data_IF_468079309665
#
_entry.id   IF_468079309665
#
_cell.length_a   1.000
_cell.length_b   1.000
_cell.length_c   1.000
_cell.angle_alpha   90.00
_cell.angle_beta   90.00
_cell.angle_gamma   90.00
#
_symmetry.space_group_name_H-M   'P 1'
#
loop_
_entity.id
_entity.type
_entity.pdbx_description
1 polymer ?
#
# COMPACT_ATOMS: atom_id res chain seq x y z
N UNK A 1 14.97 -6.36 -8.58
CA UNK A 1 13.88 -6.89 -9.15
C UNK A 1 14.64 -8.07 -10.50
N UNK A 2 14.42 -8.90 -10.13
CA UNK A 2 14.83 -9.48 -11.08
C UNK A 2 13.81 -10.71 -11.28
N UNK A 3 12.92 -11.03 -12.81
CA UNK A 3 12.17 -11.96 -13.19
C UNK A 3 12.99 -13.35 -13.39
N UNK A 4 12.61 -14.30 -13.34
CA UNK A 4 13.01 -15.67 -13.60
C UNK A 4 11.75 -16.54 -14.28
N UNK A 5 12.35 -17.50 -15.02
CA UNK A 5 11.88 -18.68 -15.85
C UNK A 5 12.76 -20.02 -15.87
N UNK A 6 12.25 -21.21 -14.91
CA UNK A 6 12.76 -21.76 -15.02
C UNK A 6 14.05 -22.28 -14.61
N UNK A 7 14.95 -23.10 -15.16
CA UNK A 7 16.29 -23.63 -14.44
C UNK A 7 17.38 -22.79 -13.58
N UNK A 8 17.16 -21.30 -13.74
CA UNK A 8 18.13 -20.41 -13.09
C UNK A 8 17.94 -19.88 -11.40
N UNK A 9 16.74 -20.22 -11.11
CA UNK A 9 15.79 -20.40 -9.61
C UNK A 9 16.84 -20.61 -8.80
N UNK A 10 17.41 -21.68 -9.23
CA UNK A 10 18.44 -22.34 -7.90
C UNK A 10 19.46 -21.68 -7.85
N UNK A 11 20.38 -21.13 -8.85
CA UNK A 11 21.40 -19.63 -8.84
C UNK A 11 21.36 -18.48 -8.08
N UNK A 12 19.97 -18.08 -7.95
CA UNK A 12 19.42 -16.43 -7.53
C UNK A 12 18.65 -17.05 -6.10
N UNK A 13 18.19 -17.87 -5.71
CA UNK A 13 17.76 -18.04 -4.33
C UNK A 13 19.31 -17.71 -3.37
N UNK A 14 20.22 -18.25 -3.67
CA UNK A 14 21.38 -18.47 -2.81
C UNK A 14 22.31 -16.85 -2.82
N UNK A 15 21.99 -16.01 -3.62
CA UNK A 15 22.54 -14.35 -4.04
C UNK A 15 21.50 -13.76 -2.63
N UNK A 16 20.00 -14.00 -3.31
CA UNK A 16 18.86 -12.82 -2.64
C UNK A 16 19.15 -13.29 -1.10
N UNK A 17 19.35 -15.02 -0.38
CA UNK A 17 19.17 -14.94 0.65
C UNK A 17 17.67 -15.22 1.25
N UNK A 18 17.18 -16.03 2.04
CA UNK A 18 15.66 -16.26 2.85
C UNK A 18 15.66 -15.02 3.87
N UNK A 19 14.34 -14.77 4.49
CA UNK A 19 13.42 -15.08 3.52
C UNK A 19 13.29 -14.15 2.46
N UNK A 20 12.47 -14.75 1.30
CA UNK A 20 11.70 -14.45 -0.04
C UNK A 20 10.70 -14.59 -0.25
N UNK A 21 9.86 -13.25 -0.86
CA UNK A 21 8.33 -12.83 -1.19
C UNK A 21 8.53 -13.38 -2.94
N UNK A 22 7.50 -14.35 -3.44
CA UNK A 22 7.25 -14.74 -4.99
C UNK A 22 6.13 -14.01 -5.20
N UNK A 23 5.83 -13.62 -5.93
CA UNK A 23 5.11 -12.52 -6.62
C UNK A 23 4.48 -13.12 -8.13
N UNK A 24 3.55 -13.73 -8.15
CA UNK A 24 3.11 -13.73 -9.53
C UNK A 24 2.79 -12.20 -10.44
N UNK A 25 3.21 -12.09 -11.80
CA UNK A 25 2.80 -11.05 -12.53
C UNK A 25 1.27 -11.17 -12.89
N UNK A 26 0.83 -10.26 -12.76
CA UNK A 26 -0.90 -9.70 -13.59
C UNK A 26 -1.68 -10.42 -12.61
N UNK A 27 -1.46 -10.28 -10.84
CA UNK A 27 -2.43 -11.12 -10.37
C UNK A 27 -2.98 -9.86 -9.44
N UNK A 28 -4.38 -10.09 -9.30
CA UNK A 28 -5.00 -8.94 -8.42
C UNK A 28 -4.80 -9.31 -6.82
N UNK A 29 -4.71 -8.15 -6.20
CA UNK A 29 -4.84 -8.65 -4.46
C UNK A 29 -4.15 -9.68 -4.34
N UNK A 30 -3.01 -9.76 -4.30
CA UNK A 30 -1.76 -10.82 -3.74
C UNK A 30 -1.92 -12.15 -3.98
N UNK A 31 -3.13 -12.29 -5.23
CA UNK A 31 -3.10 -13.89 -5.28
C UNK A 31 -2.31 -14.45 -5.63
N UNK A 32 -2.00 -15.90 -4.44
CA UNK A 32 -0.77 -17.06 -4.76
C UNK A 32 0.88 -16.27 -4.72
N UNK A 33 0.75 -15.03 -4.05
CA UNK A 33 1.80 -14.33 -3.20
C UNK A 33 2.51 -14.80 -2.52
N UNK A 34 3.42 -15.64 -1.80
CA UNK A 34 4.17 -16.15 -0.55
C UNK A 34 5.15 -15.83 0.02
N UNK A 35 5.42 -15.51 1.67
CA UNK A 35 6.48 -15.64 2.10
C UNK A 35 6.88 -17.35 1.88
N UNK A 36 8.21 -17.14 1.77
CA UNK A 36 9.67 -18.69 1.54
C UNK A 36 10.42 -18.35 2.64
N UNK A 37 10.47 -19.00 3.69
CA UNK A 37 11.13 -18.95 4.90
C UNK A 37 12.17 -20.59 4.93
N UNK A 38 11.79 -21.18 4.03
CA UNK A 38 12.71 -22.55 4.18
C UNK A 38 13.20 -23.20 2.09
N UNK A 39 14.04 -23.08 1.99
CA UNK A 39 14.56 -24.02 0.52
C UNK A 39 13.82 -24.76 -0.01
N UNK A 40 12.87 -25.71 0.96
CA UNK A 40 12.15 -27.13 0.48
C UNK A 40 10.77 -26.13 0.12
N UNK A 41 10.56 -25.17 0.13
CA UNK A 41 9.25 -24.79 0.19
C UNK A 41 9.02 -24.03 -1.51
N UNK A 42 10.41 -23.48 -1.49
CA UNK A 42 10.49 -22.58 -3.13
C UNK A 42 9.79 -22.97 -3.91
N UNK A 43 10.42 -24.48 -4.29
CA UNK A 43 9.81 -24.62 -5.43
C UNK A 43 8.43 -24.76 -6.32
N UNK A 44 7.91 -25.48 -4.36
CA UNK A 44 6.12 -25.55 -4.53
C UNK A 44 5.83 -24.10 -4.82
N UNK A 45 5.87 -23.42 -3.99
CA UNK A 45 5.66 -21.97 -4.18
C UNK A 45 5.53 -21.05 -5.66
N UNK A 46 6.68 -21.36 -6.39
CA UNK A 46 7.05 -21.18 -7.22
C UNK A 46 6.41 -21.99 -8.90
N UNK A 47 5.86 -23.13 -8.38
CA UNK A 47 5.11 -23.60 -9.41
C UNK A 47 3.56 -23.09 -9.70
N UNK A 48 2.83 -23.26 -8.11
CA UNK A 48 2.27 -22.50 -7.83
C UNK A 48 1.40 -20.70 -8.66
N UNK A 49 2.79 -19.78 -7.81
CA UNK A 49 2.35 -18.51 -8.99
C UNK A 49 2.57 -18.62 -10.30
N UNK A 50 3.04 -19.83 -10.84
CA UNK A 50 3.08 -19.70 -12.39
C UNK A 50 2.47 -19.66 -13.15
N UNK A 51 1.70 -21.00 -12.15
CA UNK A 51 0.04 -21.63 -12.49
C UNK A 51 -1.01 -20.35 -12.37
N UNK A 52 -0.88 -19.30 -11.22
CA UNK A 52 -1.40 -18.18 -11.46
C UNK A 52 -1.07 -17.16 -11.77
N UNK A 53 -0.18 -16.74 -12.60
CA UNK A 53 0.42 -16.05 -13.58
C UNK A 53 0.35 -16.31 -15.02
N UNK A 54 -0.63 -17.73 -15.26
CA UNK A 54 -0.78 -17.75 -16.51
C UNK A 54 0.77 -17.89 -17.40
N UNK A 55 1.17 -18.82 -16.71
CA UNK A 55 2.56 -18.93 -17.50
C UNK A 55 3.55 -17.28 -18.21
N UNK A 56 3.10 -16.17 -17.49
CA UNK A 56 3.91 -15.08 -16.66
C UNK A 56 5.35 -15.14 -15.96
N UNK A 57 6.14 -13.98 -16.47
CA UNK A 57 7.01 -14.16 -15.43
C UNK A 57 7.04 -13.81 -14.28
N UNK A 58 7.34 -14.87 -12.81
CA UNK A 58 7.07 -14.29 -11.84
C UNK A 58 8.30 -13.31 -11.04
N UNK A 59 8.49 -12.61 -10.00
CA UNK A 59 9.08 -11.87 -9.58
C UNK A 59 9.68 -12.28 -8.14
N UNK A 60 10.66 -12.45 -8.00
CA UNK A 60 11.30 -13.46 -6.49
C UNK A 60 12.18 -12.07 -6.32
N UNK A 61 11.39 -11.64 -4.70
CA UNK A 61 12.49 -10.29 -4.12
C UNK A 61 12.54 -10.59 -2.35
N UNK A 62 13.77 -10.38 -2.10
CA UNK A 62 14.29 -10.12 -0.83
C UNK A 62 12.79 -10.06 -0.16
N UNK A 63 12.53 -10.60 1.05
CA UNK A 63 11.25 -10.46 2.11
C UNK A 63 12.42 -9.45 3.08
N UNK A 64 11.65 -8.31 3.39
CA UNK A 64 12.18 -7.90 4.58
C UNK A 64 11.49 -7.74 5.68
N UNK A 65 11.57 -8.84 6.86
CA UNK A 65 11.25 -9.17 7.64
C UNK A 65 10.74 -8.15 9.01
N UNK A 66 10.14 -8.16 9.71
CA UNK A 66 10.00 -6.98 10.62
C UNK A 66 10.07 -5.24 10.18
N UNK A 67 9.07 -4.95 8.94
CA UNK A 67 9.34 -3.58 8.43
C UNK A 67 7.93 -3.30 9.03
N UNK A 68 8.30 -1.90 8.77
CA UNK A 68 6.96 -1.15 9.02
C UNK A 68 6.66 -0.68 7.46
N UNK A 69 5.04 -1.29 7.11
CA UNK A 69 4.59 -0.18 5.89
C UNK A 69 3.78 0.88 5.86
N UNK A 70 4.15 1.61 4.67
CA UNK A 70 3.52 3.15 4.74
C UNK A 70 2.91 3.62 3.61
N UNK A 71 1.53 3.63 3.50
CA UNK A 71 0.92 3.91 2.12
C UNK A 71 1.20 5.50 1.42
N UNK A 72 1.19 5.47 0.38
CA UNK A 72 1.42 6.84 0.04
C UNK A 72 0.52 7.08 -0.91
N UNK A 73 -0.75 8.45 -1.08
CA UNK A 73 -1.62 8.43 -1.97
C UNK A 73 -1.08 10.04 -2.61
N UNK A 74 -0.49 10.11 -3.59
CA UNK A 74 -0.29 11.61 -4.36
C UNK A 74 -1.39 11.56 -5.59
N UNK A 75 -1.43 12.89 -6.07
CA UNK A 75 -1.78 13.67 -7.19
C UNK A 75 -0.74 14.51 -8.06
N UNK A 76 -0.65 14.26 -9.21
CA UNK A 76 0.43 14.37 -10.00
C UNK A 76 -0.57 15.36 -11.55
N UNK A 77 -0.26 16.11 -11.69
CA UNK A 77 -0.30 16.90 -13.29
C UNK A 77 0.55 16.57 -14.25
N UNK A 78 1.73 15.95 -14.00
CA UNK A 78 2.97 15.74 -14.68
C UNK A 78 4.04 17.25 -14.78
N UNK A 79 3.58 17.87 -13.92
CA UNK A 79 5.02 18.92 -13.57
C UNK A 79 4.73 19.18 -12.26
N UNK A 80 3.48 18.92 -11.64
CA UNK A 80 3.47 19.36 -10.01
C UNK A 80 2.68 17.67 -9.30
N UNK A 81 3.42 17.53 -8.09
CA UNK A 81 3.07 16.86 -7.13
C UNK A 81 2.63 17.13 -5.76
N UNK A 82 1.12 16.62 -5.84
CA UNK A 82 0.76 16.68 -4.20
C UNK A 82 0.22 15.28 -3.54
N UNK A 83 1.52 15.18 -2.19
CA UNK A 83 1.15 14.18 -1.52
C UNK A 83 0.42 14.41 -0.52
N UNK A 84 -0.98 13.63 -0.77
CA UNK A 84 -2.28 13.61 -0.15
C UNK A 84 -2.18 13.35 0.85
N UNK A 85 -1.59 11.87 1.31
CA UNK A 85 -1.55 11.53 2.71
C UNK A 85 -0.08 10.22 2.56
N UNK A 86 -0.08 10.56 3.93
CA UNK A 86 1.27 9.37 3.80
C UNK A 86 0.54 8.40 5.12
N UNK A 87 0.26 7.38 5.16
CA UNK A 87 -0.48 6.37 5.89
C UNK A 87 0.43 5.31 6.66
N UNK A 88 0.63 5.48 7.75
CA UNK A 88 1.37 4.35 8.51
C UNK A 88 0.16 3.09 8.63
N UNK A 89 1.07 1.82 8.39
CA UNK A 89 0.01 0.58 9.09
C UNK A 89 0.30 0.10 10.17
N UNK A 90 -0.58 -0.35 10.52
CA UNK A 90 -0.01 -0.92 12.14
C UNK A 90 0.38 -2.24 12.10
N UNK A 91 0.02 -3.36 11.04
CA UNK A 91 0.80 -4.11 10.92
C UNK A 91 1.69 -4.33 10.14
N UNK A 92 2.51 -5.33 10.11
CA UNK A 92 4.12 -5.30 9.41
C UNK A 92 3.94 -5.05 8.36
N UNK A 93 4.94 -5.30 6.92
CA UNK A 93 5.39 -5.53 6.00
C UNK A 93 4.81 -6.60 5.75
N UNK A 94 4.07 -7.53 4.35
CA UNK A 94 3.99 -8.87 3.92
C UNK A 94 1.99 -8.96 4.04
N UNK A 95 1.59 -8.27 4.83
CA UNK A 95 0.13 -7.89 5.14
C UNK A 95 -0.48 -7.37 3.70
N UNK A 96 -1.33 -7.62 3.18
CA UNK A 96 -1.58 -6.62 1.90
C UNK A 96 -2.57 -5.27 2.52
N UNK A 97 -1.99 -4.50 1.83
CA UNK A 97 -2.00 -2.98 2.51
C UNK A 97 -3.53 -3.09 2.55
N UNK A 98 -4.85 -3.76 1.63
CA UNK A 98 -5.81 -3.50 2.32
C UNK A 98 -6.73 -4.09 3.19
N UNK A 99 -5.48 -5.46 3.77
CA UNK A 99 -6.62 -5.88 5.00
C UNK A 99 -5.51 -5.46 6.12
N UNK A 100 -4.77 -4.28 6.02
CA UNK A 100 -3.93 -3.44 7.25
C UNK A 100 -4.82 -2.38 7.70
N UNK A 101 -4.48 -2.14 8.92
CA UNK A 101 -5.37 -1.43 9.67
C UNK A 101 -4.44 0.07 9.40
N UNK A 102 -4.58 1.60 9.56
CA UNK A 102 -3.32 2.62 9.52
C UNK A 102 -4.03 3.48 9.90
N UNK A 103 -3.10 4.59 10.52
CA UNK A 103 -3.60 6.08 10.85
C UNK A 103 -2.74 7.12 10.03
N UNK A 104 -3.61 8.53 9.81
CA UNK A 104 -3.17 9.40 9.34
C UNK A 104 -3.26 10.31 10.11
N UNK A 105 -2.25 11.53 10.47
CA UNK A 105 -0.81 11.16 9.96
C UNK A 105 -0.12 10.20 10.70
N UNK A 106 0.80 9.46 10.35
CA UNK A 106 1.46 8.46 10.87
C UNK A 106 2.58 8.82 12.27
N UNK A 107 2.48 7.62 13.28
CA UNK A 107 2.41 8.63 14.79
C UNK A 107 3.44 8.28 15.31
N UNK A 108 4.89 6.87 14.41
CA UNK A 108 6.23 6.39 15.11
C UNK A 108 7.05 6.33 13.83
N UNK A 109 6.35 7.14 13.04
CA UNK A 109 7.82 7.63 11.46
C UNK A 109 8.44 9.26 12.22
N UNK A 110 9.94 8.83 11.80
CA UNK A 110 10.30 10.04 12.27
C UNK A 110 10.30 11.30 10.85
N UNK A 111 10.55 12.48 11.24
CA UNK A 111 10.35 13.69 10.02
C UNK A 111 10.97 13.27 9.13
N UNK A 112 12.47 12.87 9.21
CA UNK A 112 13.57 13.32 8.51
C UNK A 112 12.45 12.34 7.18
N UNK A 113 12.28 10.72 7.50
CA UNK A 113 11.65 9.78 7.44
C UNK A 113 10.69 10.15 6.40
N UNK A 114 9.66 10.88 7.08
CA UNK A 114 8.73 11.30 6.16
C UNK A 114 9.05 12.63 4.88
N UNK A 115 10.26 13.22 5.52
CA UNK A 115 10.64 13.89 4.13
C UNK A 115 11.21 13.54 3.12
N UNK A 116 11.66 12.39 3.27
CA UNK A 116 12.40 11.87 2.42
C UNK A 116 11.05 10.82 1.40
N UNK A 117 10.50 10.37 2.11
CA UNK A 117 9.17 9.40 1.54
C UNK A 117 8.52 10.60 0.44
N UNK A 118 8.28 12.04 0.94
CA UNK A 118 7.26 12.53 0.37
C UNK A 118 8.45 13.12 -1.14
N UNK A 119 9.71 13.33 -0.90
CA UNK A 119 10.67 13.34 -1.63
C UNK A 119 10.55 12.06 -3.32
N UNK A 120 10.41 10.89 -2.66
CA UNK A 120 10.80 10.03 -3.53
C UNK A 120 9.27 9.97 -4.04
N UNK A 121 8.48 9.96 -3.63
CA UNK A 121 7.07 10.09 -3.97
C UNK A 121 6.92 11.01 -5.33
N UNK A 122 7.22 12.27 -4.79
CA UNK A 122 7.43 13.61 -5.86
C UNK A 122 8.37 12.82 -7.10
N UNK A 123 9.77 12.42 -6.99
CA UNK A 123 10.29 11.72 -7.80
C UNK A 123 10.09 10.68 -9.14
N UNK A 124 9.31 9.78 -8.26
CA UNK A 124 8.47 8.44 -8.88
C UNK A 124 7.28 9.03 -9.54
N UNK A 125 6.49 10.29 -9.03
CA UNK A 125 5.11 10.28 -9.68
C UNK A 125 5.70 11.45 -11.26
N UNK A 126 6.66 12.02 -11.36
CA UNK A 126 7.36 12.51 -12.24
C UNK A 126 7.88 11.77 -13.41
N UNK A 127 9.17 11.50 -13.02
CA UNK A 127 9.51 9.89 -14.02
C UNK A 127 8.31 9.10 -14.66
N UNK A 128 7.45 8.80 -14.12
CA UNK A 128 6.27 7.98 -14.03
C UNK A 128 5.89 8.65 -15.25
N UNK A 129 5.76 9.88 -15.41
CA UNK A 129 4.47 10.89 -16.02
C UNK A 129 3.19 10.99 -15.92
N UNK A 130 3.15 10.34 -13.98
CA UNK A 130 1.90 10.44 -14.17
C UNK A 130 0.46 11.43 -13.73
N UNK A 131 -0.50 11.59 -14.50
CA UNK A 131 -1.37 12.13 -14.68
C UNK A 131 -2.87 12.20 -13.83
N UNK A 132 -3.12 12.32 -12.46
CA UNK A 132 -3.79 11.50 -11.66
C UNK A 132 -3.55 11.41 -10.57
N UNK A 133 -4.03 10.36 -9.86
CA UNK A 133 -3.64 9.78 -8.88
C UNK A 133 -2.76 8.84 -9.41
N UNK A 134 -1.82 8.74 -8.03
CA UNK A 134 -0.92 6.80 -7.83
C UNK A 134 -0.74 7.02 -6.35
N UNK A 135 -0.80 5.74 -6.28
CA UNK A 135 -0.29 5.18 -4.81
C UNK A 135 0.80 4.39 -4.73
N UNK A 136 1.70 4.62 -3.65
CA UNK A 136 2.61 4.06 -3.21
C UNK A 136 2.80 3.52 -2.40
N UNK A 137 3.59 1.72 -2.57
CA UNK A 137 3.63 1.92 -0.35
C UNK A 137 5.32 1.30 -0.63
N UNK A 138 5.92 1.64 0.19
CA UNK A 138 7.03 1.62 1.03
C UNK A 138 6.70 0.57 2.36
N UNK A 139 8.70 0.26 2.48
CA UNK A 139 8.71 -0.20 3.66
C UNK A 139 9.78 0.00 4.07
N UNK A 140 9.77 0.49 6.07
CA UNK A 140 10.70 1.17 6.87
C UNK A 140 11.46 0.28 7.50
N UNK A 141 12.86 -0.23 7.76
CA UNK A 141 13.00 -0.70 8.31
C UNK A 141 14.93 -0.61 8.47
N UNK A 142 15.27 -0.43 9.83
CA UNK A 142 16.03 0.55 10.68
C UNK A 142 16.48 2.11 9.65
N UNK A 143 15.46 2.81 9.68
CA UNK A 143 15.74 3.98 9.16
C UNK A 143 15.98 3.87 7.33
N UNK A 144 15.97 2.64 6.69
CA UNK A 144 16.07 2.78 5.07
C UNK A 144 14.43 2.22 4.75
N UNK A 145 14.57 2.87 3.49
CA UNK A 145 13.57 2.89 2.92
C UNK A 145 13.36 1.89 1.79
N UNK A 146 12.58 1.58 1.44
CA UNK A 146 12.29 0.62 0.44
C UNK A 146 10.93 0.71 -0.13
N UNK A 147 11.16 0.68 -1.58
CA UNK A 147 9.82 0.82 -2.16
C UNK A 147 9.15 -0.16 -2.37
N UNK A 148 8.18 -0.84 -2.46
CA UNK A 148 7.52 -2.26 -2.41
C UNK A 148 6.63 -2.08 -3.86
N UNK A 149 6.40 -1.23 -4.45
CA UNK A 149 5.07 -0.79 -5.47
C UNK A 149 4.91 0.25 -6.03
N UNK A 150 4.46 0.68 -7.09
CA UNK A 150 3.95 2.16 -7.58
C UNK A 150 2.46 1.65 -8.32
N UNK A 151 1.64 2.20 -7.65
CA UNK A 151 0.31 2.24 -8.41
C UNK A 151 0.12 3.63 -9.26
N UNK A 152 -0.05 3.62 -10.55
CA UNK A 152 -0.21 5.24 -11.16
C UNK A 152 -1.92 4.90 -11.27
N UNK A 153 -2.56 4.39 -10.28
CA UNK A 153 -4.39 4.79 -9.85
C UNK A 153 -4.53 5.18 -8.75
N UNK A 154 -5.89 5.18 -8.83
CA UNK A 154 -6.75 5.54 -7.30
C UNK A 154 -6.17 3.91 -6.56
N UNK A 155 -6.31 4.39 -5.07
CA UNK A 155 -5.93 3.56 -4.27
C UNK A 155 -7.26 3.36 -3.47
N UNK A 156 -7.50 1.93 -2.67
CA UNK A 156 -8.84 2.32 -1.88
C UNK A 156 -8.61 3.22 -0.74
N UNK A 157 -7.79 3.32 -0.51
CA UNK A 157 -7.04 4.27 0.49
C UNK A 157 -7.64 5.85 0.38
N UNK A 158 -7.99 5.99 -1.04
CA UNK A 158 -8.42 7.84 -1.16
C UNK A 158 -9.68 7.92 -0.78
N UNK A 159 -10.70 7.92 -0.59
CA UNK A 159 -11.77 7.71 -0.11
C UNK A 159 -11.27 8.57 1.30
N UNK A 160 -10.77 7.50 2.56
CA UNK A 160 -10.03 7.60 3.66
C UNK A 160 -9.13 8.96 3.70
N UNK A 161 -8.17 8.88 2.51
CA UNK A 161 -7.71 10.27 3.10
C UNK A 161 -8.25 11.36 2.61
N UNK A 162 -9.29 11.38 1.81
CA UNK A 162 -9.83 12.42 1.25
C UNK A 162 -10.78 13.08 2.55
N UNK A 163 -11.36 12.20 3.23
CA UNK A 163 -12.21 12.55 4.28
C UNK A 163 -11.51 13.33 5.90
N UNK A 164 -10.29 12.54 5.81
CA UNK A 164 -9.28 13.23 7.07
C UNK A 164 -8.46 13.91 6.58
N UNK A 165 -8.63 14.70 5.68
CA UNK A 165 -7.47 15.92 4.97
C UNK A 165 -8.93 17.03 4.80
N UNK A 166 -10.09 16.37 4.88
CA UNK A 166 -11.17 17.16 4.27
C UNK A 166 -10.75 17.77 2.83
N UNK A 167 -10.71 17.30 1.49
CA UNK A 167 -10.40 17.73 0.80
C UNK A 167 -11.08 16.68 -0.57
N UNK A 168 -11.84 17.37 -1.36
CA UNK A 168 -12.13 15.94 -2.54
C UNK A 168 -11.28 15.59 -3.73
N UNK A 169 -10.69 14.87 -3.15
CA UNK A 169 -9.28 14.12 -3.70
C UNK A 169 -9.62 13.73 -5.04
N UNK A 170 -10.78 13.15 -5.14
CA UNK A 170 -11.38 12.01 -6.99
C UNK A 170 -11.23 13.39 -7.44
N UNK A 171 -12.33 14.40 -6.55
CA UNK A 171 -12.99 15.62 -7.66
C UNK A 171 -11.85 16.14 -8.11
N UNK A 172 -10.38 16.50 -7.41
CA UNK A 172 -9.52 17.40 -8.25
C UNK A 172 -8.57 16.16 -8.99
N UNK A 173 -8.62 15.34 -8.35
CA UNK A 173 -7.46 13.99 -9.66
C UNK A 173 -8.83 14.08 -10.81
N UNK A 174 -9.68 14.00 -10.65
CA UNK A 174 -10.70 13.40 -12.36
C UNK A 174 -10.31 15.35 -13.15
N UNK A 175 -10.87 16.19 -12.39
CA UNK A 175 -10.55 17.37 -13.30
C UNK A 175 -8.73 17.83 -13.69
N UNK A 176 -7.71 17.29 -13.09
CA UNK A 176 -6.41 17.35 -13.40
C UNK A 176 -6.31 16.20 -14.40
N UNK A 177 -6.90 14.87 -14.71
CA UNK A 177 -6.71 13.54 -15.43
C UNK A 177 -7.50 14.35 -17.20
N UNK A 178 -8.36 15.53 -16.99
CA UNK A 178 -9.18 16.60 -17.12
C UNK A 178 -8.12 17.66 -18.79
N UNK A 179 -6.93 17.76 -17.79
CA UNK A 179 -5.74 19.35 -18.16
C UNK A 179 -5.93 19.64 -17.31
N UNK A 180 -6.01 19.81 -16.16
CA UNK A 180 -6.22 21.09 -15.11
C UNK A 180 -5.10 21.06 -14.70
N UNK A 181 -4.48 21.95 -13.92
CA UNK A 181 -3.31 22.10 -13.88
C UNK A 181 -3.15 22.38 -12.32
N UNK A 182 -2.94 21.59 -11.09
CA UNK A 182 -2.73 20.97 -10.06
C UNK A 182 -2.77 23.03 -9.07
N UNK A 183 -1.92 23.81 -10.01
CA UNK A 183 -1.63 25.06 -8.91
C UNK A 183 -3.55 25.64 -9.00
N UNK A 184 -4.09 25.06 -9.56
CA UNK A 184 -5.82 26.07 -9.67
C UNK A 184 -6.74 25.53 -8.59
N UNK A 185 -6.13 24.43 -7.31
CA UNK A 185 -6.64 24.03 -6.50
C UNK A 185 -5.91 24.81 -5.22
N UNK A 186 -6.75 24.77 -4.16
CA UNK A 186 -6.67 24.59 -2.82
C UNK A 186 -6.27 23.19 -1.78
N UNK A 187 -5.18 22.98 -2.28
CA UNK A 187 -4.94 21.80 -1.36
C UNK A 187 -3.77 21.71 0.06
N UNK A 188 -4.69 22.96 1.03
CA UNK A 188 -4.34 22.93 1.94
C UNK A 188 -5.14 21.97 3.03
N UNK A 189 -4.32 21.07 3.84
CA UNK A 189 -4.79 19.99 4.57
C UNK A 189 -5.95 20.75 5.77
N UNK A 190 -6.94 20.80 6.00
CA UNK A 190 -8.01 20.90 6.94
C UNK A 190 -8.28 20.20 8.19
N UNK A 191 -7.56 19.16 7.96
CA UNK A 191 -7.21 17.80 9.40
C UNK A 191 -7.66 18.91 10.92
N UNK A 192 -6.60 20.07 10.72
CA UNK A 192 -6.42 20.33 11.82
C UNK A 192 -5.67 19.79 12.91
N UNK A 193 -4.92 18.88 12.72
CA UNK A 193 -3.58 17.80 13.46
C UNK A 193 -4.75 17.09 14.12
N UNK A 194 -5.87 16.32 13.36
CA UNK A 194 -6.30 15.11 13.68
C UNK A 194 -5.99 14.23 13.43
N UNK A 195 -5.80 13.12 14.40
CA UNK A 195 -5.71 11.73 13.83
C UNK A 195 -6.91 11.12 13.40
N UNK A 196 -7.06 10.36 12.25
CA UNK A 196 -7.67 9.28 11.84
C UNK A 196 -7.33 7.97 11.50
N UNK A 197 -7.77 6.82 11.62
CA UNK A 197 -7.66 5.78 11.49
C UNK A 197 -8.66 4.84 10.54
N UNK A 198 -8.08 4.08 9.89
CA UNK A 198 -8.65 3.28 8.82
C UNK A 198 -8.67 1.96 9.43
N UNK A 199 -9.30 0.87 9.22
CA UNK A 199 -9.66 -0.48 9.53
C UNK A 199 -10.09 -1.45 8.39
N UNK A 200 -9.67 -2.68 8.43
CA UNK A 200 -10.40 -3.72 6.94
C UNK A 200 -11.61 -4.10 7.97
N UNK A 201 -12.55 -4.53 6.82
CA UNK A 201 -13.69 -5.46 7.22
C UNK A 201 -13.66 -6.65 6.48
N UNK A 202 -13.79 -7.59 7.21
CA UNK A 202 -13.16 -9.14 6.97
C UNK A 202 -14.71 -9.87 6.92
N UNK A 203 -15.13 -10.31 5.98
CA UNK A 203 -16.38 -11.55 5.56
C UNK A 203 -15.81 -12.87 6.30
N UNK A 204 -15.77 -13.11 7.35
CA UNK A 204 -15.01 -14.17 7.97
C UNK A 204 -15.99 -15.05 7.34
N UNK A 205 -16.98 -14.70 8.87
CA UNK A 205 -18.08 -15.45 9.12
C UNK A 205 -18.99 -15.77 7.73
N UNK A 206 -19.02 -14.62 6.62
CA UNK A 206 -19.83 -15.77 5.28
C UNK A 206 -18.83 -16.80 4.26
N UNK A 207 -17.37 -17.31 5.01
CA UNK A 207 -16.78 -18.16 4.21
C UNK A 207 -15.90 -18.79 5.22
N UNK A 208 -16.67 -20.05 6.17
CA UNK A 208 -16.32 -20.33 7.12
C UNK A 208 -14.99 -21.46 7.22
N UNK A 209 -14.26 -21.66 5.70
CA UNK A 209 -13.37 -22.65 5.08
C UNK A 209 -12.05 -21.22 4.86
N UNK A 210 -12.42 -20.44 4.94
CA UNK A 210 -11.17 -19.27 5.04
C UNK A 210 -9.99 -19.15 5.96
N UNK A 211 -8.81 -19.05 5.58
CA UNK A 211 -7.86 -19.36 6.73
C UNK A 211 -8.00 -17.64 7.28
N UNK A 212 -7.54 -17.33 8.17
CA UNK A 212 -8.18 -16.21 9.07
C UNK A 212 -6.35 -15.79 9.42
N UNK A 213 -5.43 -16.43 8.76
CA UNK A 213 -3.88 -15.83 8.97
C UNK A 213 -3.89 -14.64 7.89
N UNK A 214 -3.57 -13.50 8.18
CA UNK A 214 -3.28 -12.24 7.37
C UNK A 214 -1.93 -12.26 7.03
N UNK A 215 -2.21 -12.21 5.28
CA UNK A 215 -0.97 -12.58 4.32
C UNK A 215 -0.93 -11.49 3.17
N UNK A 216 0.63 -11.90 2.00
CA UNK A 216 0.30 -10.70 1.25
C UNK A 216 -1.28 -10.92 0.09
N UNK A 217 -2.15 -11.95 0.30
CA UNK A 217 -3.65 -12.45 -0.33
C UNK A 217 -4.42 -11.24 0.19
N UNK A 218 -5.33 -10.65 -0.09
CA UNK A 218 -6.17 -9.46 0.26
C UNK A 218 -7.31 -10.66 0.88
N UNK A 219 -7.81 -10.28 1.70
CA UNK A 219 -9.20 -11.31 1.92
C UNK A 219 -10.56 -10.15 2.94
N UNK A 220 -9.93 -8.80 3.04
CA UNK A 220 -10.94 -7.51 3.14
C UNK A 220 -11.94 -7.43 2.09
N UNK A 221 -13.39 -7.10 2.68
CA UNK A 221 -14.10 -7.13 1.35
C UNK A 221 -14.53 -4.79 1.63
N UNK A 222 -14.28 -4.72 2.32
CA UNK A 222 -14.69 -3.03 3.09
C UNK A 222 -13.42 -2.45 3.94
N UNK A 223 -13.94 -1.21 4.47
CA UNK A 223 -13.38 -0.38 5.14
C UNK A 223 -13.94 0.45 6.15
N UNK A 224 -13.70 0.74 7.39
CA UNK A 224 -14.21 1.37 8.12
C UNK A 224 -13.29 2.36 8.52
N UNK A 225 -13.23 3.70 9.04
CA UNK A 225 -12.90 4.79 9.32
C UNK A 225 -13.72 5.63 10.69
N UNK A 226 -12.31 5.66 11.56
CA UNK A 226 -12.78 6.56 12.62
C UNK A 226 -11.64 7.58 12.66
N UNK A 227 -12.22 9.04 12.96
CA UNK A 227 -11.32 9.86 13.93
C UNK A 227 -11.45 10.76 15.29
N UNK A 228 -11.13 11.22 15.80
CA UNK A 228 -10.94 11.48 17.26
C UNK A 228 -12.68 12.53 17.52
N UNK A 229 -12.69 13.32 16.62
CA UNK A 229 -13.77 13.94 16.67
C UNK A 229 -14.95 12.94 15.96
N UNK A 230 -15.50 12.04 15.36
CA UNK A 230 -16.26 11.30 15.41
C UNK A 230 -16.77 10.13 16.54
N UNK A 231 -15.27 9.57 16.96
CA UNK A 231 -15.64 9.11 18.11
C UNK A 231 -16.39 9.67 19.53
N UNK A 232 -15.66 11.46 19.57
CA UNK A 232 -16.21 11.45 20.80
C UNK A 232 -17.77 11.95 20.55
N UNK A 233 -18.11 12.16 19.16
CA UNK A 233 -20.19 12.44 18.90
C UNK A 233 -20.60 11.13 19.37
N UNK A 234 -19.96 9.85 18.53
CA UNK A 234 -20.90 8.84 18.24
C UNK A 234 -20.60 7.97 20.18
N UNK A 235 -19.73 8.58 20.91
CA UNK A 235 -20.29 8.30 22.40
C UNK A 235 -20.60 9.25 22.85
N UNK A 236 -21.28 10.68 22.93
CA UNK A 236 -22.44 11.00 23.42
C UNK A 236 -23.91 10.90 22.82
N UNK A 237 -23.60 10.04 21.57
CA UNK A 237 -25.19 9.68 21.31
C UNK A 237 -25.87 8.41 21.75
N UNK A 238 -24.95 7.60 22.43
CA UNK A 238 -24.54 5.85 23.05
C UNK A 238 -25.07 6.08 24.16
N UNK A 239 -24.91 7.93 25.33
CA UNK A 239 -25.05 8.04 26.39
C UNK A 239 -26.50 9.06 26.85
N UNK A 240 -26.81 9.32 25.67
CA UNK A 240 -28.28 9.54 25.63
C UNK A 240 -29.51 8.42 25.29
#
# INVERSE_FOLDING_TARGET
VLCLVGSEMCIRDSKIGLPLMVRPSYVLGGRAMEIVHEKNQLKKFVEEAFKAAEENPILIDKFIDHAMEVDVDAISDGKQVHVAGIMQHIEEAGIHSGDSACSLPPVSIKPYLLKEIENQTKKLALALNVKGFMNIQFAIKKDEIYVIEVNPRASRTVPFVSKAKGLPLAKIASRVMAGEKLSKFNLKDKSKGMYAVKEAVFPFNKFPNSDLLLGPEMKSTGEVMGCLLYTSDAADELSS
#
